data_IF_776465687567
#
_entry.id   IF_776465687567
#
_cell.length_a   1.000
_cell.length_b   1.000
_cell.length_c   1.000
_cell.angle_alpha   90.00
_cell.angle_beta   90.00
_cell.angle_gamma   90.00
#
_symmetry.space_group_name_H-M   'P 1'
#
loop_
_entity.id
_entity.type
_entity.pdbx_description
1 polymer ?
#
# COMPACT_ATOMS: atom_id res chain seq x y z
N UNK A 1 -29.99 -11.37 19.19
CA UNK A 1 -28.97 -11.99 19.59
C UNK A 1 -28.24 -11.96 20.32
N UNK A 2 -27.18 -12.36 21.17
CA UNK A 2 -26.47 -12.76 22.30
C UNK A 2 -25.67 -11.04 22.03
N UNK A 3 -25.85 -10.23 22.79
CA UNK A 3 -24.61 -9.10 23.19
C UNK A 3 -23.14 -9.24 23.39
N UNK A 4 -23.36 -10.61 24.11
CA UNK A 4 -21.80 -10.77 24.43
C UNK A 4 -21.16 -11.48 23.50
N UNK A 5 -19.56 -10.62 23.69
CA UNK A 5 -18.52 -11.50 22.57
C UNK A 5 -18.78 -12.72 22.65
N UNK A 6 -18.55 -13.75 21.94
CA UNK A 6 -18.39 -15.64 22.40
C UNK A 6 -17.08 -15.32 22.89
N UNK A 7 -16.81 -16.45 23.40
CA UNK A 7 -14.94 -16.73 23.57
C UNK A 7 -14.47 -17.40 21.76
N UNK A 8 -13.15 -16.66 22.12
CA UNK A 8 -12.67 -16.80 20.54
C UNK A 8 -11.49 -17.54 21.16
N UNK A 9 -10.68 -18.32 20.37
CA UNK A 9 -9.19 -18.81 20.75
C UNK A 9 -8.16 -18.08 21.04
N UNK A 10 -7.18 -18.28 21.56
CA UNK A 10 -6.23 -17.02 21.51
C UNK A 10 -5.64 -17.10 20.58
N UNK A 11 -4.78 -15.86 19.73
CA UNK A 11 -4.52 -15.67 18.75
C UNK A 11 -2.82 -15.24 19.13
N UNK A 12 -2.32 -15.91 17.74
CA UNK A 12 -0.39 -15.97 17.50
C UNK A 12 -0.76 -14.23 16.78
N UNK A 13 0.42 -14.08 17.04
CA UNK A 13 0.98 -12.75 16.52
C UNK A 13 2.42 -12.52 16.51
N UNK A 14 3.00 -11.79 15.23
CA UNK A 14 4.14 -11.86 15.13
C UNK A 14 5.05 -10.73 15.49
N UNK A 15 5.74 -10.26 16.53
CA UNK A 15 6.17 -9.05 17.03
C UNK A 15 7.45 -8.69 16.35
N UNK A 16 7.86 -7.63 15.92
CA UNK A 16 8.96 -7.12 15.47
C UNK A 16 9.83 -6.39 16.19
N UNK A 17 11.07 -6.72 16.99
CA UNK A 17 11.39 -6.24 18.02
C UNK A 17 12.78 -5.14 17.33
N UNK A 18 12.66 -5.24 16.55
CA UNK A 18 13.89 -4.18 15.60
C UNK A 18 14.74 -4.58 14.62
N UNK A 19 15.27 -3.56 14.09
CA UNK A 19 16.11 -4.49 13.06
C UNK A 19 17.92 -5.43 13.91
N UNK A 20 17.65 -6.13 13.17
CA UNK A 20 18.48 -7.29 13.36
C UNK A 20 18.46 -8.36 14.92
N UNK A 21 16.64 -7.96 14.98
CA UNK A 21 16.40 -9.15 16.13
C UNK A 21 15.39 -10.12 15.44
N UNK A 22 15.42 -11.34 16.04
CA UNK A 22 14.09 -11.93 15.05
C UNK A 22 12.77 -11.95 15.83
N UNK A 23 11.74 -12.29 14.75
CA UNK A 23 10.43 -11.89 15.39
C UNK A 23 10.33 -12.85 16.96
N UNK A 24 9.16 -11.88 17.64
CA UNK A 24 8.72 -13.07 18.52
C UNK A 24 7.51 -13.30 18.22
N UNK A 25 7.07 -14.59 18.61
CA UNK A 25 5.82 -15.00 18.51
C UNK A 25 4.92 -14.97 19.71
N UNK A 26 3.87 -14.53 19.80
CA UNK A 26 3.47 -14.12 21.28
C UNK A 26 1.62 -14.79 20.83
N UNK A 27 1.02 -15.16 21.78
CA UNK A 27 0.00 -15.82 22.20
C UNK A 27 -0.83 -14.72 22.97
N UNK A 28 -2.22 -14.11 22.56
CA UNK A 28 -2.70 -13.66 23.67
C UNK A 28 -4.10 -13.68 23.46
N UNK A 29 -4.94 -13.87 24.45
CA UNK A 29 -6.54 -13.69 24.10
C UNK A 29 -7.15 -12.72 23.48
N UNK A 30 -8.00 -12.86 22.65
CA UNK A 30 -8.93 -11.54 21.89
C UNK A 30 -9.25 -10.54 23.54
N UNK A 31 -8.42 -9.43 23.26
CA UNK A 31 -8.91 -8.64 23.99
C UNK A 31 -10.48 -7.92 24.10
N UNK A 32 -10.86 -7.41 25.01
CA UNK A 32 -11.94 -6.87 25.31
C UNK A 32 -12.50 -5.89 23.79
N UNK A 33 -13.48 -5.89 23.43
CA UNK A 33 -13.63 -5.05 21.73
C UNK A 33 -14.75 -3.94 22.27
N UNK A 34 -14.25 -2.74 22.72
CA UNK A 34 -14.77 -1.40 22.27
C UNK A 34 -15.95 -0.99 21.99
N UNK A 35 -16.74 0.00 22.08
CA UNK A 35 -18.25 0.40 21.34
C UNK A 35 -17.67 0.64 20.02
N UNK A 36 -18.07 0.06 19.01
CA UNK A 36 -18.12 0.70 17.94
C UNK A 36 -16.88 0.04 17.05
N UNK A 37 -15.90 -0.79 17.66
CA UNK A 37 -15.09 -1.91 17.29
C UNK A 37 -15.55 -3.12 16.44
N UNK A 38 -14.76 -3.68 15.79
CA UNK A 38 -14.68 -4.85 14.97
C UNK A 38 -13.15 -5.72 15.43
N UNK A 39 -14.20 -6.86 15.61
CA UNK A 39 -13.00 -8.06 15.28
C UNK A 39 -13.02 -8.92 14.06
N UNK A 40 -11.58 -8.90 13.54
CA UNK A 40 -11.61 -9.21 12.31
C UNK A 40 -10.46 -10.17 12.74
N UNK A 41 -10.68 -11.89 11.52
CA UNK A 41 -9.91 -12.54 11.43
C UNK A 41 -9.27 -12.14 10.19
N UNK A 42 -7.60 -12.07 10.41
CA UNK A 42 -6.59 -12.00 9.30
C UNK A 42 -6.91 -13.31 8.44
N UNK A 43 -6.50 -13.42 7.14
CA UNK A 43 -6.57 -14.12 6.09
C UNK A 43 -5.25 -14.71 5.65
N UNK A 44 -4.89 -13.47 5.22
CA UNK A 44 -3.86 -12.78 4.20
C UNK A 44 -3.80 -11.27 4.46
N UNK A 45 -1.77 -11.53 4.01
CA UNK A 45 -1.34 -10.12 4.50
C UNK A 45 0.27 -10.45 2.97
N UNK A 46 0.26 -9.17 2.77
CA UNK A 46 1.46 -9.31 1.77
C UNK A 46 2.83 -8.16 2.50
N UNK A 47 4.21 -8.69 1.91
CA UNK A 47 5.01 -7.87 2.37
C UNK A 47 5.17 -6.50 1.79
N UNK A 48 5.13 -4.92 2.11
CA UNK A 48 5.13 -4.33 1.38
C UNK A 48 6.85 -3.63 1.35
N UNK A 49 7.14 -3.01 0.37
CA UNK A 49 8.16 -2.63 0.41
C UNK A 49 8.33 -1.72 1.89
N UNK A 50 7.76 -1.07 2.65
CA UNK A 50 8.12 -0.31 3.23
C UNK A 50 7.99 -1.25 4.78
N UNK A 51 7.59 -2.52 4.94
CA UNK A 51 7.58 -3.28 5.77
C UNK A 51 9.31 -3.78 5.70
N UNK A 52 9.47 -3.97 4.26
CA UNK A 52 11.10 -4.18 4.28
C UNK A 52 12.02 -3.17 4.37
N UNK A 53 12.19 -2.02 4.49
CA UNK A 53 12.85 -0.87 4.64
C UNK A 53 12.55 -1.09 6.18
N UNK A 54 11.54 -1.25 7.42
CA UNK A 54 11.78 -1.34 8.14
C UNK A 54 12.50 -2.92 8.80
N UNK A 55 12.57 -4.02 7.89
CA UNK A 55 13.21 -5.07 8.58
C UNK A 55 14.67 -4.62 8.35
N UNK A 56 14.81 -4.23 7.41
CA UNK A 56 16.45 -3.73 6.94
C UNK A 56 16.86 -2.65 7.66
N UNK A 57 16.46 -2.03 8.58
CA UNK A 57 16.78 -0.86 9.76
C UNK A 57 16.77 0.57 8.63
N UNK A 58 16.17 0.43 7.69
CA UNK A 58 15.70 1.76 6.47
C UNK A 58 14.73 3.02 6.82
N UNK A 59 14.03 2.15 8.13
CA UNK A 59 12.78 2.82 8.09
C UNK A 59 13.20 2.71 9.56
N UNK A 60 13.04 3.55 10.59
CA UNK A 60 12.52 3.50 11.80
C UNK A 60 11.34 3.46 12.22
N UNK A 61 11.13 2.50 13.17
CA UNK A 61 9.58 1.99 13.37
C UNK A 61 10.26 1.85 15.42
N UNK A 62 9.03 2.30 16.32
CA UNK A 62 8.75 1.52 17.49
C UNK A 62 9.24 0.14 17.14
N UNK A 63 10.18 -0.16 18.47
CA UNK A 63 10.41 -1.64 18.57
C UNK A 63 9.11 -2.70 18.95
N UNK A 64 8.83 -3.68 18.79
CA UNK A 64 7.48 -3.95 19.61
C UNK A 64 5.99 -3.74 18.64
N UNK A 65 6.37 -3.97 17.21
CA UNK A 65 5.20 -3.69 16.53
C UNK A 65 4.87 -4.98 15.95
N UNK A 66 3.87 -4.94 15.24
CA UNK A 66 3.17 -6.47 14.30
C UNK A 66 3.04 -5.53 13.08
N UNK A 67 3.86 -5.68 12.69
CA UNK A 67 4.15 -5.26 11.03
C UNK A 67 2.77 -6.03 9.83
N UNK A 68 2.88 -5.43 8.90
CA UNK A 68 1.37 -5.67 7.78
C UNK A 68 0.69 -5.17 7.87
N UNK A 69 0.24 -4.31 6.66
CA UNK A 69 -0.87 -3.37 6.60
C UNK A 69 -1.37 -3.65 5.24
N UNK A 70 -1.06 -4.02 4.10
CA UNK A 70 -1.58 -5.02 3.14
C UNK A 70 -2.49 -6.05 3.43
N UNK A 71 -3.93 -6.08 4.34
CA UNK A 71 -4.49 -6.86 4.53
C UNK A 71 -5.50 -7.50 4.29
N UNK A 72 -6.39 -8.79 4.08
CA UNK A 72 -7.49 -8.61 3.99
C UNK A 72 -8.09 -9.76 5.04
N UNK A 73 -9.17 -9.93 5.87
CA UNK A 73 -9.79 -10.85 7.02
C UNK A 73 -10.96 -10.69 6.57
N UNK A 74 -12.04 -11.58 7.72
CA UNK A 74 -12.96 -12.32 7.85
C UNK A 74 -13.68 -11.55 8.93
N UNK A 75 -15.08 -11.28 8.92
CA UNK A 75 -15.48 -10.20 10.36
C UNK A 75 -16.04 -11.68 11.02
N UNK A 76 -15.65 -11.54 12.32
CA UNK A 76 -15.69 -12.36 13.79
C UNK A 76 -16.93 -11.77 14.44
N UNK A 77 -17.07 -10.26 14.46
CA UNK A 77 -17.72 -9.93 15.39
C UNK A 77 -17.79 -8.46 15.04
N UNK A 78 -18.86 -7.86 15.45
CA UNK A 78 -19.21 -6.22 15.50
C UNK A 78 -19.96 -5.68 16.56
N UNK A 79 -19.31 -4.84 17.40
CA UNK A 79 -20.01 -4.27 18.40
C UNK A 79 -21.24 -3.97 17.98
N UNK A 80 -22.13 -3.80 18.96
CA UNK A 80 -23.72 -3.68 18.27
C UNK A 80 -23.72 -1.48 18.48
N UNK A 81 -22.81 -1.25 18.91
CA UNK A 81 -22.67 0.11 18.65
C UNK A 81 -21.94 0.62 17.25
N UNK A 82 -21.61 -0.44 16.65
CA UNK A 82 -20.88 0.20 15.28
C UNK A 82 -22.17 0.45 13.97
N UNK A 83 -22.33 1.10 13.52
CA UNK A 83 -23.52 1.35 12.10
C UNK A 83 -23.44 0.27 11.38
N UNK A 84 -22.85 -0.85 11.59
CA UNK A 84 -22.81 -2.21 10.28
C UNK A 84 -23.07 -1.71 8.91
N UNK A 85 -22.47 -0.86 8.77
CA UNK A 85 -21.95 0.05 6.92
C UNK A 85 -20.64 -0.05 6.71
N UNK A 86 -20.24 -0.47 5.52
CA UNK A 86 -18.98 -0.02 5.25
C UNK A 86 -18.60 1.48 4.68
N UNK A 87 -17.86 1.58 3.71
CA UNK A 87 -16.96 3.01 3.44
C UNK A 87 -18.41 3.08 2.24
N UNK A 88 -18.89 2.37 1.52
CA UNK A 88 -20.10 2.54 0.44
C UNK A 88 -21.08 2.64 1.41
N UNK A 89 -21.36 2.34 2.50
CA UNK A 89 -22.94 2.38 2.95
C UNK A 89 -23.46 1.01 2.91
N UNK A 90 -22.48 -0.13 2.22
CA UNK A 90 -23.09 -1.97 2.15
C UNK A 90 -23.38 -2.23 4.10
N UNK A 91 -24.30 -2.66 3.65
CA UNK A 91 -24.23 -3.80 4.96
C UNK A 91 -23.48 -4.55 5.48
N UNK A 92 -23.30 -4.59 6.70
CA UNK A 92 -21.88 -5.82 6.98
C UNK A 92 -22.27 -6.61 8.46
N UNK A 93 -21.67 -7.94 7.86
CA UNK A 93 -22.03 -8.85 9.13
C UNK A 93 -20.94 -10.04 9.33
N UNK A 94 -21.02 -10.62 10.27
CA UNK A 94 -19.94 -11.44 10.61
C UNK A 94 -20.03 -12.42 9.32
N UNK A 95 -18.68 -13.00 9.27
CA UNK A 95 -18.63 -13.68 7.86
C UNK A 95 -18.60 -13.32 6.73
N UNK A 96 -18.54 -11.54 6.50
CA UNK A 96 -18.24 -10.63 5.42
C UNK A 96 -16.59 -10.59 5.40
N UNK A 97 -15.61 -10.63 3.96
CA UNK A 97 -14.36 -10.51 3.94
C UNK A 97 -14.41 -9.38 3.47
N UNK A 98 -13.61 -8.25 4.22
CA UNK A 98 -13.30 -6.66 4.19
C UNK A 98 -11.26 -6.87 4.05
N UNK A 99 -11.28 -5.86 3.55
CA UNK A 99 -10.19 -5.33 3.21
C UNK A 99 -9.94 -3.52 4.32
N UNK A 100 -9.57 -2.97 4.71
CA UNK A 100 -9.72 -1.79 5.88
C UNK A 100 -8.12 -0.83 5.41
N UNK A 101 -8.76 0.25 5.54
CA UNK A 101 -7.40 1.13 5.71
C UNK A 101 -6.36 1.18 6.65
N UNK A 102 -5.54 1.37 5.94
CA UNK A 102 -3.94 1.45 7.13
C UNK A 102 -4.35 2.07 7.94
N UNK A 103 -4.96 3.09 7.79
CA UNK A 103 -5.09 4.05 9.47
C UNK A 103 -6.73 4.26 9.74
N UNK A 104 -6.58 4.84 11.08
CA UNK A 104 -8.33 5.59 11.72
C UNK A 104 -7.64 6.80 12.03
N UNK A 105 -8.52 7.64 12.16
CA UNK A 105 -8.77 8.72 12.42
C UNK A 105 -9.41 8.89 14.12
N UNK A 106 -9.28 9.05 15.34
CA UNK A 106 -10.29 9.10 16.25
C UNK A 106 -11.07 10.14 16.17
N UNK A 107 -12.48 9.85 16.29
CA UNK A 107 -13.28 10.72 16.56
C UNK A 107 -13.07 12.43 17.14
N UNK A 108 -12.52 12.46 18.08
CA UNK A 108 -11.98 13.42 19.03
C UNK A 108 -10.84 14.40 18.61
N UNK A 109 -10.52 13.89 16.89
CA UNK A 109 -9.45 15.05 16.58
C UNK A 109 -10.10 15.18 14.72
N UNK A 110 -9.66 16.64 15.01
CA UNK A 110 -9.95 17.40 13.43
C UNK A 110 -9.22 17.21 12.47
N UNK A 111 -8.78 16.70 11.74
CA UNK A 111 -7.59 16.65 10.55
C UNK A 111 -7.51 17.80 10.32
N UNK A 112 -5.96 18.20 10.33
CA UNK A 112 -5.68 19.76 10.31
C UNK A 112 -6.26 20.22 8.82
N UNK A 113 -6.79 19.24 7.77
CA UNK A 113 -7.10 19.31 6.70
C UNK A 113 -8.07 18.13 5.96
N UNK A 114 -9.17 18.37 5.75
CA UNK A 114 -10.14 16.98 6.00
C UNK A 114 -10.30 16.63 4.94
N UNK A 115 -9.73 16.81 3.60
CA UNK A 115 -9.07 16.17 2.29
C UNK A 115 -7.53 14.95 2.65
N UNK A 116 -7.30 15.50 3.87
CA UNK A 116 -5.87 14.58 3.89
C UNK A 116 -5.88 14.16 5.19
N UNK A 117 -6.79 13.47 5.71
CA UNK A 117 -6.86 12.47 6.84
C UNK A 117 -5.96 11.52 6.83
N UNK A 118 -5.04 10.80 6.63
CA UNK A 118 -3.76 10.53 6.43
C UNK A 118 -2.89 11.17 6.96
N UNK A 119 -3.11 12.65 7.69
CA UNK A 119 -2.15 13.59 7.65
C UNK A 119 -2.72 14.22 9.29
N UNK A 120 -3.73 13.70 9.62
CA UNK A 120 -4.50 13.47 10.84
C UNK A 120 -3.16 13.61 12.13
N UNK A 121 -3.45 14.49 12.96
CA UNK A 121 -2.98 14.26 14.61
C UNK A 121 -3.64 13.45 15.19
N UNK A 122 -2.37 12.18 16.31
CA UNK A 122 -2.88 11.24 16.70
C UNK A 122 -3.64 9.88 15.86
N UNK A 123 -3.34 9.88 14.64
CA UNK A 123 -3.63 9.10 14.04
C UNK A 123 -3.10 7.32 14.06
N UNK A 124 -4.17 6.60 14.47
CA UNK A 124 -3.66 5.17 14.58
C UNK A 124 -3.44 4.46 13.48
N UNK A 125 -2.27 3.77 12.94
CA UNK A 125 -1.76 3.42 11.66
C UNK A 125 -1.62 1.52 12.31
N UNK A 126 -2.49 0.58 11.25
CA UNK A 126 -1.87 -0.03 11.54
C UNK A 126 -0.85 -0.92 10.81
N UNK A 127 -0.74 -2.20 11.53
CA UNK A 127 0.72 -2.55 10.97
C UNK A 127 1.86 -1.76 11.39
N UNK A 128 2.00 -0.28 12.17
CA UNK A 128 3.25 0.59 12.62
C UNK A 128 2.48 0.89 14.08
N UNK A 129 1.47 0.17 14.79
CA UNK A 129 1.52 0.97 16.12
C UNK A 129 1.76 0.27 16.83
N UNK A 130 2.01 0.43 18.10
CA UNK A 130 3.01 -0.14 19.46
C UNK A 130 2.05 -1.72 19.71
N UNK A 131 2.88 -2.69 19.47
CA UNK A 131 2.12 -3.84 20.65
C UNK A 131 2.10 -4.00 22.04
N UNK A 132 1.66 -3.31 22.38
CA UNK A 132 1.74 -3.43 24.42
C UNK A 132 0.71 -4.11 24.79
N UNK A 133 0.74 -4.86 25.83
CA UNK A 133 -0.02 -5.54 26.94
C UNK A 133 -0.78 -6.92 25.97
N UNK A 134 -2.33 -6.27 25.61
CA UNK A 134 -3.42 -6.93 24.93
C UNK A 134 -3.82 -6.35 23.73
N UNK A 135 -2.74 -5.33 23.21
CA UNK A 135 -2.88 -4.91 21.74
C UNK A 135 -2.18 -4.74 21.32
N UNK A 136 -2.04 -6.46 20.70
CA UNK A 136 -1.54 -6.96 20.31
C UNK A 136 -1.99 -7.21 18.88
N UNK A 137 -3.19 -7.21 18.11
CA UNK A 137 -4.26 -7.69 17.32
C UNK A 137 -3.92 -5.88 16.30
N UNK A 138 -3.00 -5.35 16.11
CA UNK A 138 -3.35 -4.75 15.02
C UNK A 138 -2.38 -4.40 13.69
N UNK A 139 -2.23 -5.47 13.31
CA UNK A 139 -1.27 -5.55 12.27
C UNK A 139 -1.73 -6.72 11.42
N UNK A 140 -0.64 -6.77 10.39
CA UNK A 140 -1.26 -8.27 9.33
C UNK A 140 -0.77 -9.45 9.69
N UNK A 141 0.39 -9.57 10.68
CA UNK A 141 1.31 -10.49 10.91
C UNK A 141 0.48 -11.06 12.33
N UNK A 142 -0.50 -11.17 12.07
CA UNK A 142 -1.24 -11.73 13.55
C UNK A 142 -2.83 -12.51 13.42
N UNK A 143 -3.22 -13.05 13.73
CA UNK A 143 -4.07 -14.01 13.31
C UNK A 143 -5.42 -13.16 13.23
N UNK A 144 -5.54 -12.63 13.77
CA UNK A 144 -7.11 -11.46 14.86
C UNK A 144 -6.18 -9.39 13.86
N UNK A 145 -7.16 -8.76 14.24
CA UNK A 145 -7.28 -7.66 13.77
C UNK A 145 -8.32 -6.74 14.67
N UNK A 146 -8.17 -5.85 15.38
CA UNK A 146 -9.39 -5.28 16.20
C UNK A 146 -9.03 -3.84 15.23
N UNK A 147 -10.28 -3.71 14.90
CA UNK A 147 -10.58 -2.41 13.70
C UNK A 147 -11.25 -1.24 14.81
N UNK A 148 -10.53 -0.19 15.02
CA UNK A 148 -11.04 0.86 15.55
C UNK A 148 -12.17 1.22 14.84
N UNK A 149 -13.26 2.03 16.14
CA UNK A 149 -14.73 2.11 15.36
C UNK A 149 -14.23 3.54 14.11
N UNK A 150 -13.60 4.39 13.87
CA UNK A 150 -13.58 5.16 13.08
C UNK A 150 -12.64 4.51 11.99
N UNK A 151 -12.45 3.43 11.70
CA UNK A 151 -11.73 2.53 10.45
C UNK A 151 -12.44 2.58 9.34
N UNK A 152 -12.28 2.89 8.56
CA UNK A 152 -12.80 2.79 7.03
C UNK A 152 -12.87 1.51 6.19
N UNK A 153 -13.44 0.78 5.95
CA UNK A 153 -13.47 -0.44 5.33
C UNK A 153 -14.52 -0.91 4.13
N UNK A 154 -13.83 -1.83 3.48
CA UNK A 154 -14.40 -1.76 2.44
C UNK A 154 -14.75 -3.65 2.74
N UNK A 155 -16.37 -3.90 2.13
CA UNK A 155 -16.48 -5.59 1.43
C UNK A 155 -16.04 -5.96 0.35
N UNK A 156 -15.40 -6.88 0.45
CA UNK A 156 -14.35 -7.22 -0.77
C UNK A 156 -15.85 -9.18 -1.22
N UNK A 157 -15.86 -8.80 -2.61
CA UNK A 157 -16.61 -10.39 -3.48
C UNK A 157 -15.35 -11.54 -3.08
N UNK A 158 -15.97 -12.37 -2.87
CA UNK A 158 -15.06 -13.65 -2.77
C UNK A 158 -14.62 -14.09 -4.41
N UNK A 159 -14.88 -13.92 -5.34
CA UNK A 159 -14.61 -13.94 -6.60
C UNK A 159 -13.36 -13.02 -6.74
N UNK A 160 -12.98 -11.91 -6.07
CA UNK A 160 -11.45 -11.52 -6.52
C UNK A 160 -10.37 -12.03 -5.44
N UNK A 161 -9.32 -12.76 -5.99
CA UNK A 161 -8.13 -13.36 -5.52
C UNK A 161 -7.66 -12.24 -4.09
N UNK A 162 -7.71 -13.35 -2.90
CA UNK A 162 -6.96 -12.96 -1.39
C UNK A 162 -6.06 -12.43 -1.74
N UNK A 163 -5.05 -12.38 -2.51
CA UNK A 163 -3.55 -11.99 -3.10
C UNK A 163 -3.55 -10.85 -3.65
N UNK A 164 -4.72 -10.52 -3.96
CA UNK A 164 -5.16 -8.85 -5.23
C UNK A 164 -6.02 -8.10 -4.04
N UNK A 165 -6.80 -9.01 -3.59
CA UNK A 165 -7.65 -8.38 -2.38
C UNK A 165 -6.55 -7.43 -1.20
N UNK A 166 -5.62 -8.22 -0.64
CA UNK A 166 -5.09 -7.88 0.45
C UNK A 166 -4.25 -6.54 -0.40
N UNK A 167 -3.99 -6.28 -1.21
CA UNK A 167 -3.24 -5.05 -1.29
C UNK A 167 -3.63 -3.75 -1.74
N UNK A 168 -4.80 -3.96 -1.65
CA UNK A 168 -6.50 -2.61 -1.89
C UNK A 168 -5.97 -1.81 -0.82
N UNK A 169 -5.49 -1.99 0.56
CA UNK A 169 -5.16 -1.14 1.25
C UNK A 169 -4.23 -0.35 1.29
N UNK A 170 -3.25 -0.82 0.55
CA UNK A 170 -1.83 0.17 0.24
C UNK A 170 -1.46 0.64 -1.16
N UNK A 171 -1.02 -0.45 -1.92
CA UNK A 171 -0.74 -0.32 -2.75
C UNK A 171 -1.86 0.62 -3.96
N UNK A 172 -2.59 -0.21 -3.84
CA UNK A 172 -3.65 0.20 -5.18
C UNK A 172 -4.17 1.63 -5.13
N UNK A 173 -4.60 1.64 -3.29
CA UNK A 173 -5.03 3.15 -2.99
C UNK A 173 -4.05 4.13 -2.98
N UNK A 174 -2.73 3.92 -2.50
CA UNK A 174 -1.50 5.20 -2.64
C UNK A 174 -1.66 5.32 -4.20
N UNK A 175 -1.78 4.97 -5.79
CA UNK A 175 -2.22 4.66 -6.78
C UNK A 175 -2.83 5.73 -6.66
N UNK A 176 -3.76 5.36 -6.62
CA UNK A 176 -5.47 6.07 -6.70
C UNK A 176 -4.90 7.55 -6.45
N UNK A 177 -4.76 7.92 -5.26
CA UNK A 177 -4.25 9.06 -4.74
C UNK A 177 -2.94 9.79 -5.65
N UNK A 178 -2.05 9.18 -5.79
CA UNK A 178 -0.91 9.34 -6.59
C UNK A 178 -1.66 10.31 -8.32
N UNK A 179 -2.98 9.12 -8.79
CA UNK A 179 -3.60 9.95 -9.85
C UNK A 179 -4.14 11.16 -10.14
N UNK A 180 -4.55 11.17 -8.73
CA UNK A 180 -5.68 12.52 -7.75
C UNK A 180 -4.61 13.63 -7.58
N UNK A 181 -3.63 13.49 -7.20
CA UNK A 181 -2.64 14.25 -7.11
C UNK A 181 -2.07 14.58 -8.25
N UNK A 182 -1.77 14.06 -9.57
CA UNK A 182 -1.23 14.29 -10.56
C UNK A 182 -2.12 15.48 -11.33
N UNK A 183 -3.76 14.85 -11.56
CA UNK A 183 -4.86 15.81 -11.75
C UNK A 183 -5.53 14.95 -13.05
N UNK A 184 -5.57 15.25 -14.22
CA UNK A 184 -6.09 14.89 -15.28
C UNK A 184 -4.55 14.09 -16.48
N UNK A 185 -5.44 12.61 -16.00
CA UNK A 185 -4.40 12.07 -16.76
C UNK A 185 -5.22 11.37 -18.44
N UNK A 186 -6.31 11.73 -18.86
CA UNK A 186 -6.72 11.52 -20.46
C UNK A 186 -6.02 12.30 -21.06
N UNK A 187 -5.51 11.64 -22.00
CA UNK A 187 -4.57 11.76 -23.51
C UNK A 187 -3.14 12.57 -22.73
N UNK A 188 -3.19 12.36 -21.81
CA UNK A 188 -1.12 12.10 -21.95
C UNK A 188 -0.55 11.31 -21.56
N UNK A 189 0.72 11.84 -21.80
CA UNK A 189 2.23 11.30 -21.92
C UNK A 189 2.54 10.57 -20.43
N UNK A 190 2.76 9.85 -19.40
CA UNK A 190 2.73 9.28 -18.88
C UNK A 190 4.52 8.30 -18.89
N UNK A 191 4.96 8.86 -17.33
CA UNK A 191 6.35 7.49 -17.09
C UNK A 191 6.27 7.54 -16.05
N UNK A 192 6.34 6.17 -15.50
CA UNK A 192 6.48 5.61 -14.57
C UNK A 192 7.68 4.94 -14.00
N UNK A 193 8.57 5.27 -13.11
CA UNK A 193 10.05 5.01 -12.72
C UNK A 193 9.22 3.98 -11.41
N UNK A 194 10.03 2.82 -11.18
CA UNK A 194 9.75 1.60 -10.96
C UNK A 194 8.74 0.50 -11.24
N UNK A 195 9.25 -0.63 -11.40
CA UNK A 195 8.31 -1.78 -11.36
C UNK A 195 8.06 -2.65 -10.40
N UNK A 196 8.09 -2.23 -9.39
CA UNK A 196 6.95 -2.71 -8.31
C UNK A 196 5.91 -2.71 -8.51
N UNK A 197 4.95 -3.44 -7.15
CA UNK A 197 3.32 -3.03 -7.42
C UNK A 197 3.08 -2.35 -7.66
N UNK A 198 3.43 -0.57 -6.68
CA UNK A 198 2.93 0.11 -7.19
C UNK A 198 2.72 0.75 -8.23
N UNK A 199 4.41 0.95 -8.99
CA UNK A 199 4.70 1.20 -10.67
C UNK A 199 3.35 0.59 -11.32
N UNK A 200 3.68 -0.99 -11.24
CA UNK A 200 2.27 -1.95 -12.20
C UNK A 200 1.49 -1.14 -11.94
N UNK A 201 0.78 -1.22 -10.98
CA UNK A 201 -0.86 -0.89 -10.84
C UNK A 201 -0.55 0.64 -10.94
N UNK A 202 0.37 1.31 -11.10
CA UNK A 202 0.23 2.88 -11.74
C UNK A 202 0.23 2.69 -13.51
N UNK A 203 0.82 2.01 -13.96
CA UNK A 203 0.53 1.85 -15.28
C UNK A 203 -0.96 1.21 -15.78
N UNK A 204 -1.51 0.21 -15.30
CA UNK A 204 -2.91 -0.21 -15.50
C UNK A 204 -3.79 0.87 -15.27
N UNK A 205 -3.63 1.75 -13.74
CA UNK A 205 -4.82 2.84 -13.42
C UNK A 205 -4.54 3.78 -14.71
N UNK A 206 -2.98 4.45 -15.29
CA UNK A 206 -3.08 5.32 -16.07
C UNK A 206 -3.84 4.87 -17.48
N UNK A 207 -3.53 3.72 -17.78
CA UNK A 207 -4.04 3.30 -19.16
C UNK A 207 -5.48 2.73 -18.99
N UNK A 208 -5.98 2.76 -17.66
CA UNK A 208 -8.14 2.88 -17.77
C UNK A 208 -8.26 4.17 -17.31
N UNK A 209 -7.81 5.13 -17.32
CA UNK A 209 -7.50 6.76 -16.78
C UNK A 209 -7.83 7.25 -18.32
N UNK A 210 -6.91 6.29 -19.16
CA UNK A 210 -7.63 6.85 -20.78
C UNK A 210 -5.69 7.77 -21.14
N UNK A 211 -4.53 7.32 -20.76
CA UNK A 211 -3.42 8.11 -20.75
C UNK A 211 -3.37 8.12 -22.19
N UNK A 212 -3.06 8.58 -23.32
CA UNK A 212 -2.07 8.41 -25.04
C UNK A 212 -1.01 7.30 -24.91
N UNK A 213 -0.23 7.26 -24.10
CA UNK A 213 0.78 6.64 -23.83
C UNK A 213 1.48 6.18 -22.28
N UNK A 214 1.86 5.60 -22.07
CA UNK A 214 2.52 5.00 -20.18
C UNK A 214 3.79 4.52 -20.86
N UNK A 215 4.86 5.10 -20.36
CA UNK A 215 6.05 4.23 -20.13
C UNK A 215 6.55 3.47 -18.98
N UNK A 216 6.95 2.76 -18.43
CA UNK A 216 8.02 1.46 -17.39
C UNK A 216 8.99 1.99 -17.19
N UNK A 217 9.76 2.61 -16.30
CA UNK A 217 11.70 2.73 -16.20
C UNK A 217 11.61 2.34 -14.72
N UNK A 218 13.12 1.19 -14.61
CA UNK A 218 13.46 0.05 -13.32
C UNK A 218 15.06 0.15 -14.05
N UNK A 219 15.41 -0.41 -12.87
CA UNK A 219 16.83 -0.65 -12.83
C UNK A 219 17.14 -2.36 -13.04
N UNK A 220 15.59 -2.91 -12.98
CA UNK A 220 15.76 -4.86 -12.69
C UNK A 220 14.64 -5.06 -14.22
N UNK A 221 16.09 -6.00 -14.69
CA UNK A 221 15.46 -6.39 -15.99
C UNK A 221 14.43 -7.36 -15.89
N UNK A 222 14.60 -8.06 -14.64
CA UNK A 222 13.16 -9.24 -14.53
C UNK A 222 12.02 -8.17 -14.01
N UNK A 223 12.04 -7.25 -13.33
CA UNK A 223 10.67 -6.91 -13.19
C UNK A 223 10.23 -6.07 -14.21
N UNK A 224 11.02 -5.54 -14.96
CA UNK A 224 10.60 -4.49 -16.52
C UNK A 224 9.68 -5.76 -17.36
N UNK A 225 9.69 -7.03 -17.47
CA UNK A 225 9.42 -8.17 -17.94
C UNK A 225 7.59 -7.73 -17.80
N UNK A 226 7.32 -7.71 -16.33
CA UNK A 226 5.59 -7.35 -16.15
C UNK A 226 5.18 -6.16 -17.04
N UNK A 227 6.03 -5.24 -17.52
CA UNK A 227 5.38 -3.93 -18.53
C UNK A 227 4.63 -4.32 -19.61
N UNK A 228 4.82 -5.21 -20.26
CA UNK A 228 4.05 -5.83 -21.67
C UNK A 228 2.61 -6.37 -20.79
N UNK A 229 2.71 -6.98 -19.78
CA UNK A 229 1.42 -7.81 -19.21
C UNK A 229 0.43 -7.15 -18.49
N UNK A 230 1.24 -5.57 -18.43
CA UNK A 230 0.44 -4.67 -17.40
C UNK A 230 0.19 -3.33 -18.55
N UNK A 231 0.32 -3.88 -20.13
CA UNK A 231 -0.21 -3.08 -20.94
C UNK A 231 0.73 -1.61 -21.01
N UNK A 232 2.07 -1.66 -20.63
CA UNK A 232 3.19 -0.81 -20.97
C UNK A 232 3.24 -0.10 -22.52
N UNK A 233 3.25 0.93 -22.92
CA UNK A 233 3.66 1.08 -24.40
C UNK A 233 5.03 0.95 -24.70
N UNK A 234 5.68 1.71 -23.52
CA UNK A 234 7.59 1.11 -23.82
C UNK A 234 8.39 0.85 -21.90
N UNK A 235 8.87 0.11 -22.36
CA UNK A 235 10.14 -0.57 -21.06
C UNK A 235 11.17 0.32 -21.44
N UNK A 236 11.58 1.03 -20.14
CA UNK A 236 13.14 1.59 -20.15
C UNK A 236 14.08 1.16 -19.12
N UNK A 237 15.20 0.50 -19.41
CA UNK A 237 16.29 0.07 -18.12
C UNK A 237 16.93 1.30 -18.10
N UNK A 238 17.23 1.49 -16.52
CA UNK A 238 17.80 3.05 -15.81
C UNK A 238 18.98 2.15 -15.01
N UNK A 239 19.86 2.72 -14.77
CA UNK A 239 20.66 2.60 -13.95
C UNK A 239 21.90 2.67 -14.77
N UNK A 240 23.36 2.05 -14.10
CA UNK A 240 24.56 2.51 -14.20
C UNK A 240 25.07 2.15 -15.87
N UNK A 241 24.16 0.39 -15.88
CA UNK A 241 24.30 -0.26 -17.74
C UNK A 241 23.43 -0.03 -18.31
N UNK A 242 22.62 1.36 -18.50
CA UNK A 242 21.67 1.47 -19.14
C UNK A 242 22.41 2.29 -20.95
N UNK A 243 22.43 1.49 -21.73
CA UNK A 243 22.24 2.00 -22.84
C UNK A 243 21.37 2.96 -23.25
N UNK A 244 22.34 4.25 -23.88
CA UNK A 244 21.97 5.54 -23.55
C UNK A 244 20.56 5.87 -24.48
N UNK A 245 19.39 5.39 -24.01
CA UNK A 245 18.00 5.61 -24.73
C UNK A 245 17.64 6.54 -23.64
N UNK A 246 17.58 7.42 -24.45
CA UNK A 246 16.68 8.83 -24.20
C UNK A 246 15.25 8.95 -24.07
N UNK A 247 15.10 9.39 -22.88
CA UNK A 247 13.81 9.13 -22.27
C UNK A 247 12.96 9.99 -23.25
N UNK A 248 11.60 9.98 -23.51
CA UNK A 248 10.76 10.74 -24.55
C UNK A 248 10.32 11.54 -23.49
N UNK A 249 9.70 12.48 -23.67
CA UNK A 249 9.52 14.05 -23.36
C UNK A 249 7.79 13.55 -23.14
N UNK A 250 7.58 13.69 -21.63
CA UNK A 250 6.27 13.14 -20.82
C UNK A 250 5.50 14.53 -19.81
N UNK A 251 3.87 14.56 -20.22
CA UNK A 251 3.16 15.09 -19.58
C UNK A 251 3.43 14.97 -17.84
N UNK A 252 3.22 13.56 -17.59
CA UNK A 252 3.65 13.39 -16.24
C UNK A 252 4.59 12.23 -15.62
N UNK A 253 5.29 12.59 -14.38
CA UNK A 253 6.08 11.38 -14.18
C UNK A 253 5.80 11.14 -12.64
N UNK A 254 5.72 9.61 -12.41
CA UNK A 254 5.21 9.18 -11.11
C UNK A 254 6.70 8.73 -10.76
N UNK A 255 7.18 8.78 -9.74
CA UNK A 255 8.17 8.27 -8.75
C UNK A 255 7.75 7.60 -7.86
N UNK A 256 7.76 5.87 -8.05
CA UNK A 256 7.62 4.62 -7.05
C UNK A 256 9.08 4.41 -6.40
N UNK A 257 9.78 5.01 -6.71
CA UNK A 257 11.13 4.09 -5.87
C UNK A 257 11.70 5.00 -5.00
N UNK A 258 11.81 6.41 -4.87
CA UNK A 258 12.40 7.01 -3.89
C UNK A 258 13.86 7.36 -4.33
N UNK A 259 14.51 6.49 -5.12
CA UNK A 259 15.66 6.88 -5.63
C UNK A 259 15.70 8.44 -6.51
N UNK A 260 16.94 8.98 -5.42
CA UNK A 260 17.09 10.55 -6.00
C UNK A 260 17.49 10.43 -7.34
N UNK A 261 18.54 9.23 -8.27
CA UNK A 261 18.29 9.35 -9.75
C UNK A 261 17.22 9.54 -10.25
N UNK A 262 16.69 8.24 -9.95
CA UNK A 262 15.14 8.34 -10.85
C UNK A 262 14.21 9.52 -10.88
N UNK A 263 14.18 9.85 -9.27
CA UNK A 263 13.39 11.48 -9.39
C UNK A 263 13.96 12.14 -10.51
N UNK A 264 15.23 12.65 -10.54
CA UNK A 264 16.01 13.53 -10.85
C UNK A 264 15.81 13.32 -12.79
N UNK A 265 16.33 12.03 -13.16
CA UNK A 265 15.81 11.78 -14.50
C UNK A 265 14.07 11.80 -15.09
N UNK A 266 13.60 11.29 -14.09
CA UNK A 266 11.68 12.03 -14.18
C UNK A 266 11.51 12.98 -14.74
N UNK A 267 12.43 14.24 -13.51
CA UNK A 267 12.12 15.57 -13.84
C UNK A 267 12.59 16.16 -15.23
N UNK A 268 13.55 15.27 -15.52
CA UNK A 268 14.74 15.82 -17.02
C UNK A 268 13.62 15.59 -17.66
N UNK A 269 13.03 14.81 -17.97
CA UNK A 269 11.94 14.18 -18.96
C UNK A 269 10.71 14.59 -19.60
N UNK A 270 10.38 15.71 -18.05
CA UNK A 270 9.01 16.33 -18.20
C UNK A 270 9.18 17.68 -19.74
N UNK A 271 8.14 17.64 -20.32
CA UNK A 271 7.71 18.56 -21.08
C UNK A 271 7.34 19.96 -20.69
N UNK A 272 7.17 21.15 -21.26
CA UNK A 272 6.51 22.26 -20.73
C UNK A 272 5.58 21.93 -20.11
N UNK A 273 5.37 22.41 -18.83
CA UNK A 273 3.58 22.17 -17.83
C UNK A 273 3.84 21.23 -16.93
N UNK A 274 4.80 20.11 -17.31
CA UNK A 274 5.15 18.69 -16.94
C UNK A 274 4.56 18.72 -15.00
N UNK A 275 4.21 17.51 -14.95
CA UNK A 275 3.85 17.49 -12.99
C UNK A 275 5.13 16.28 -12.72
N UNK A 276 5.70 16.09 -11.73
CA UNK A 276 6.23 15.19 -11.41
C UNK A 276 5.45 14.87 -9.79
N UNK A 277 4.85 13.61 -9.64
CA UNK A 277 4.33 13.19 -8.63
C UNK A 277 5.48 12.11 -7.85
N UNK A 278 5.80 12.87 -6.46
CA UNK A 278 6.80 11.88 -5.48
C UNK A 278 6.01 11.16 -4.44
N UNK A 279 5.97 9.75 -4.51
CA UNK A 279 6.05 8.61 -4.16
C UNK A 279 6.08 8.03 -3.15
N UNK A 280 7.66 7.45 -3.77
CA UNK A 280 8.48 6.21 -3.25
C UNK A 280 9.82 6.64 -1.83
N UNK A 281 9.72 8.37 -1.80
CA UNK A 281 10.49 8.37 -0.89
C UNK A 281 9.74 8.54 0.66
N UNK A 282 9.65 7.56 0.82
CA UNK A 282 9.33 7.30 2.43
C UNK A 282 10.61 6.45 3.54
N UNK A 283 11.52 6.45 2.93
CA UNK A 283 13.02 6.02 3.81
C UNK A 283 14.10 7.24 4.01
N UNK A 284 14.72 7.70 4.84
CA UNK A 284 15.80 8.49 4.96
C UNK A 284 16.90 8.36 3.81
N UNK A 285 16.89 9.08 2.80
CA UNK A 285 17.95 9.02 1.46
C UNK A 285 18.68 10.21 1.65
N UNK A 286 19.48 10.47 0.15
CA UNK A 286 20.28 11.35 -0.51
C UNK A 286 19.21 12.65 -0.78
N UNK A 287 19.46 13.71 -0.68
CA UNK A 287 18.24 14.34 -1.23
C UNK A 287 18.17 14.78 -2.54
N UNK A 288 17.30 15.01 -3.31
CA UNK A 288 17.25 15.37 -4.88
C UNK A 288 17.72 16.68 -5.53
N UNK A 289 18.71 16.71 -5.75
CA UNK A 289 19.12 17.78 -6.66
C UNK A 289 18.03 18.21 -8.05
N UNK A 290 17.53 19.54 -7.86
CA UNK A 290 16.47 19.85 -8.86
C UNK A 290 16.93 21.46 -9.48
N UNK A 291 16.92 21.37 -10.69
CA UNK A 291 17.37 22.76 -11.54
C UNK A 291 16.63 23.50 -11.38
N UNK A 292 16.47 24.28 -10.77
CA UNK A 292 15.79 25.70 -10.30
C UNK A 292 15.49 26.15 -11.82
N UNK A 293 16.26 26.59 -12.70
CA UNK A 293 16.15 27.04 -14.06
C UNK A 293 15.26 26.14 -14.93
N UNK A 294 15.41 25.05 -14.81
CA UNK A 294 14.33 24.19 -15.93
C UNK A 294 13.15 24.36 -14.60
N UNK A 295 12.72 24.33 -13.63
CA UNK A 295 11.32 24.29 -13.13
C UNK A 295 10.74 25.74 -13.71
N UNK A 296 11.47 26.81 -13.25
CA UNK A 296 10.89 28.00 -13.66
C UNK A 296 10.69 28.49 -15.50
N UNK A 297 11.88 27.94 -16.52
CA UNK A 297 11.49 27.84 -17.49
C UNK A 297 10.68 26.72 -18.55
N UNK A 298 9.66 25.50 -17.95
CA UNK A 298 9.39 24.62 -18.45
C UNK A 298 8.03 24.63 -17.64
N UNK A 299 8.04 25.75 -16.28
CA UNK A 299 6.63 25.97 -15.56
C UNK A 299 6.12 24.30 -14.66
N UNK A 300 7.25 23.38 -14.88
CA UNK A 300 7.66 22.19 -14.04
C UNK A 300 6.40 21.97 -12.48
N UNK A 301 5.46 21.28 -12.35
CA UNK A 301 4.81 21.33 -10.83
C UNK A 301 5.90 19.72 -10.24
N UNK A 302 5.99 19.75 -8.80
CA UNK A 302 6.40 18.82 -8.03
C UNK A 302 5.19 18.90 -6.72
N UNK A 303 4.59 17.66 -7.01
CA UNK A 303 3.88 17.22 -5.94
C UNK A 303 4.22 16.04 -4.84
N UNK A 304 3.47 16.20 -3.54
CA UNK A 304 4.21 14.81 -3.27
C UNK A 304 3.32 14.17 -2.28
N UNK A 305 3.30 13.30 -2.12
CA UNK A 305 1.77 11.91 -1.96
C UNK A 305 2.39 10.76 -0.80
N UNK A 306 1.58 10.96 0.28
CA UNK A 306 2.09 9.64 1.58
C UNK A 306 0.76 9.23 1.86
N UNK A 307 0.59 7.96 1.63
CA UNK A 307 -0.49 7.49 1.99
C UNK A 307 -1.76 7.80 1.25
N UNK A 308 -2.57 7.54 1.22
CA UNK A 308 -4.15 8.07 0.59
C UNK A 308 -4.86 8.60 1.51
N UNK A 309 -5.86 9.35 0.61
CA UNK A 309 -7.48 9.40 1.49
C UNK A 309 -8.28 8.37 1.56
N UNK A 310 -9.66 8.46 1.87
CA UNK A 310 -10.89 7.32 1.53
C UNK A 310 -11.45 7.65 0.27
N UNK A 311 -11.13 8.60 -0.19
CA UNK A 311 -11.96 8.47 -1.85
C UNK A 311 -10.65 8.01 -2.72
N UNK A 312 -9.47 7.86 -2.01
CA UNK A 312 -8.74 6.98 -3.11
C UNK A 312 -8.78 5.76 -2.85
N UNK A 313 -9.04 4.98 -1.64
CA UNK A 313 -9.27 3.84 -1.37
C UNK A 313 -10.65 3.36 -1.93
N UNK A 314 -11.71 3.84 -2.16
CA UNK A 314 -12.96 3.64 -2.75
C UNK A 314 -12.48 3.28 -4.40
N UNK A 315 -11.75 4.74 -5.14
CA UNK A 315 -11.60 4.57 -5.96
C UNK A 315 -10.49 2.95 -6.62
N UNK A 316 -9.53 2.77 -5.60
CA UNK A 316 -8.82 1.59 -5.44
C UNK A 316 -9.59 0.19 -5.67
N UNK A 317 -10.03 0.18 -4.66
CA UNK A 317 -11.42 -0.55 -4.78
C UNK A 317 -12.10 -0.76 -6.24
N UNK A 318 -12.48 -0.15 -6.41
CA UNK A 318 -13.37 -0.17 -7.67
C UNK A 318 -12.78 -0.58 -8.73
N UNK A 319 -11.38 0.07 -8.92
CA UNK A 319 -10.74 -0.58 -9.82
C UNK A 319 -10.19 -1.98 -10.19
N UNK A 320 -9.33 -2.34 -8.89
CA UNK A 320 -9.55 -4.07 -8.72
C UNK A 320 -10.77 -4.42 -9.32
N UNK A 321 -12.03 -4.29 -8.76
CA UNK A 321 -13.44 -5.36 -9.04
C UNK A 321 -13.62 -5.16 -10.54
N UNK A 322 -13.28 -4.44 -11.07
CA UNK A 322 -13.47 -4.05 -12.48
C UNK A 322 -12.37 -4.71 -13.49
N UNK A 323 -10.64 -4.97 -13.10
CA UNK A 323 -9.97 -5.03 -13.57
C UNK A 323 -8.92 -5.95 -13.32
N UNK A 324 -9.26 -6.69 -11.97
CA UNK A 324 -8.73 -8.11 -11.31
C UNK A 324 -8.58 -8.98 -12.27
N UNK A 325 -9.20 -9.22 -12.88
CA UNK A 325 -9.09 -10.48 -14.45
C UNK A 325 -8.47 -10.10 -15.41
N UNK A 326 -8.18 -8.35 -15.66
CA UNK A 326 -7.74 -7.96 -16.85
C UNK A 326 -6.32 -7.86 -16.76
N UNK A 327 -5.35 -7.78 -15.40
CA UNK A 327 -4.49 -7.62 -15.20
C UNK A 327 -3.91 -8.61 -13.86
N UNK A 328 -2.21 -9.13 -14.16
CA UNK A 328 -2.41 -10.61 -13.93
C UNK A 328 -1.39 -9.75 -12.03
N UNK A 329 -2.58 -9.12 -11.40
CA UNK A 329 -1.84 -8.68 -10.09
C UNK A 329 -1.91 -9.88 -9.23
N UNK A 330 -2.35 -10.99 -9.31
CA UNK A 330 -2.48 -12.28 -8.26
C UNK A 330 -0.97 -12.96 -8.71
N UNK A 331 -0.30 -13.05 -10.19
CA UNK A 331 0.80 -13.70 -10.59
C UNK A 331 2.26 -12.58 -9.86
N UNK A 332 1.74 -11.61 -9.51
CA UNK A 332 2.63 -10.34 -8.51
C UNK A 332 2.94 -11.34 -7.12
N UNK A 333 2.17 -12.18 -6.41
CA UNK A 333 2.58 -12.91 -5.39
C UNK A 333 3.25 -14.35 -5.57
N UNK A 334 4.68 -13.42 -5.52
CA UNK A 334 5.59 -14.76 -6.37
C UNK A 334 5.80 -16.13 -5.16
N UNK A 335 5.56 -15.76 -4.26
CA UNK A 335 5.97 -16.64 -3.06
C UNK A 335 4.95 -16.65 -1.93
N UNK A 336 4.68 -17.59 -1.17
CA UNK A 336 3.26 -17.42 -0.02
C UNK A 336 4.13 -18.43 0.89
N UNK A 337 3.79 -17.87 2.72
CA UNK A 337 4.77 -18.67 3.82
C UNK A 337 3.69 -18.50 4.64
N UNK A 338 3.87 -19.41 5.45
CA UNK A 338 2.45 -19.02 6.80
C UNK A 338 3.24 -18.07 7.70
N UNK A 339 2.38 -17.61 8.57
CA UNK A 339 2.31 -16.87 9.85
C UNK A 339 4.40 -17.22 10.58
N UNK A 340 4.16 -18.78 10.95
CA UNK A 340 5.10 -19.28 11.52
C UNK A 340 6.66 -18.87 10.66
N UNK A 341 6.52 -18.86 9.62
CA UNK A 341 7.71 -18.40 8.19
C UNK A 341 8.28 -17.06 8.47
N UNK A 342 7.32 -16.08 9.33
CA UNK A 342 7.56 -14.81 8.96
C UNK A 342 9.01 -14.47 8.46
N UNK A 343 10.04 -14.47 9.65
CA UNK A 343 11.35 -14.54 9.61
C UNK A 343 11.93 -14.71 7.69
N UNK A 344 11.52 -16.03 7.32
CA UNK A 344 12.29 -16.59 6.00
C UNK A 344 11.67 -16.14 4.78
N UNK A 345 10.12 -15.25 5.38
CA UNK A 345 9.47 -14.86 4.06
C UNK A 345 10.33 -13.12 4.20
N UNK A 346 10.53 -12.57 5.02
CA UNK A 346 11.45 -11.46 5.21
C UNK A 346 12.94 -11.54 4.45
N UNK A 347 13.60 -12.73 5.10
CA UNK A 347 14.79 -12.91 4.64
C UNK A 347 14.75 -13.44 2.73
N UNK A 348 13.51 -14.00 2.53
CA UNK A 348 13.51 -14.28 1.24
C UNK A 348 13.21 -12.77 -0.01
N UNK A 349 12.42 -12.05 0.30
CA UNK A 349 11.63 -11.25 -0.13
C UNK A 349 13.45 -9.99 0.14
N UNK A 350 13.92 -9.56 0.44
CA UNK A 350 14.95 -9.20 0.65
C UNK A 350 16.51 -9.86 0.18
N UNK A 351 16.24 -10.65 -0.37
CA UNK A 351 17.62 -11.38 -1.02
C UNK A 351 16.98 -11.69 -2.61
N UNK A 352 15.82 -11.98 -2.96
CA UNK A 352 15.48 -12.43 -4.17
C UNK A 352 15.01 -11.06 -4.45
N UNK A 353 13.89 -10.43 -3.98
CA UNK A 353 13.59 -8.78 -4.61
C UNK A 353 12.23 -8.79 -5.64
N UNK A 354 11.17 -10.27 -4.89
CA UNK A 354 10.24 -10.23 -5.48
C UNK A 354 9.23 -9.25 -5.69
N UNK A 355 8.13 -8.49 -6.35
CA UNK A 355 7.32 -7.68 -6.49
C UNK A 355 6.72 -8.09 -4.97
N UNK A 356 6.37 -9.07 -4.64
CA UNK A 356 5.21 -9.10 -3.16
C UNK A 356 5.64 -10.75 -2.88
N UNK A 357 5.58 -10.70 -1.33
CA UNK A 357 5.89 -11.97 -0.88
C UNK A 357 4.28 -12.11 -0.15
N UNK A 358 3.72 -13.56 0.13
CA UNK A 358 2.75 -12.95 0.37
C UNK A 358 2.65 -14.11 2.17
N UNK A 359 1.84 -13.64 3.12
CA UNK A 359 1.28 -14.07 4.36
C UNK A 359 0.48 -15.16 4.68
N UNK A 360 0.59 -16.31 4.58
CA UNK A 360 -0.95 -17.21 5.12
C UNK A 360 -1.44 -16.66 6.70
N UNK A 361 -2.64 -16.81 7.20
CA UNK A 361 -3.08 -16.85 8.37
C UNK A 361 -4.35 -17.49 9.06
#
# INVERSE_FOLDING_TARGET
MSDTLPAFTPGKAAVFNGYGLPFEFIERQVPFIKAGEILVKNLYTTLCGSDLHTFCGRRLEPPQVVLGHEIIGEILWIDPAHAHKDLRGETIAAGDRITWSIFSVPEAVTPPRPDMPQKSERLFKYGHALATGDDVFNGGLADYCVLLSNTAFIKISLDIPIKVAATISCAHSTVAGALRVAGEITGKRVMVFGSGLLGLSCVAMCKEAGASWVGLADNDNQRLQWGDKFEADAVFQSGRDATAQRMPEVDIVFDMTGNPQAMKTGMDSLAVGGIAVWIGAVFTGEPVQVDAQMVVRKLLQIRGLHNYNYSDFLIATLFIENNYQKYPFEDLVEMEYSLDQVETAFEYARDHKPVRVGIRL
#
